data_IF_030289886682
#
_entry.id   IF_030289886682
#
_cell.length_a   1.000
_cell.length_b   1.000
_cell.length_c   1.000
_cell.angle_alpha   90.00
_cell.angle_beta   90.00
_cell.angle_gamma   90.00
#
_symmetry.space_group_name_H-M   'P 1'
#
loop_
_entity.id
_entity.type
_entity.pdbx_description
1 polymer ?
#
# COMPACT_ATOMS: atom_id res chain seq x y z
N UNK A 1 -11.72 13.52 18.22
CA UNK A 1 -11.58 12.08 17.47
C UNK A 1 -11.96 11.19 18.49
N UNK A 2 -12.87 9.90 19.29
CA UNK A 2 -12.62 9.16 19.87
C UNK A 2 -11.71 8.01 19.34
N UNK A 3 -10.09 7.70 19.73
CA UNK A 3 -9.76 6.61 19.84
C UNK A 3 -11.11 5.58 20.23
N UNK A 4 -11.05 4.51 19.13
CA UNK A 4 -12.04 3.20 19.60
C UNK A 4 -11.06 2.58 20.35
N UNK A 5 -11.10 2.56 22.04
CA UNK A 5 -10.00 1.47 22.17
C UNK A 5 -10.91 -0.02 21.85
N UNK A 6 -9.71 -0.55 21.14
CA UNK A 6 -10.17 -1.62 21.23
C UNK A 6 -9.65 -2.57 22.18
N UNK A 7 -10.70 -3.13 23.01
CA UNK A 7 -10.96 -3.34 24.38
C UNK A 7 -9.59 -5.30 24.37
N UNK A 8 -8.43 -4.55 23.82
CA UNK A 8 -7.89 -5.77 23.76
C UNK A 8 -7.60 -6.54 25.20
N UNK A 9 -7.58 -7.89 25.51
CA UNK A 9 -7.15 -8.76 26.33
C UNK A 9 -5.64 -8.06 27.46
N UNK A 10 -5.72 -7.74 28.42
CA UNK A 10 -4.23 -7.31 28.99
C UNK A 10 -3.43 -8.22 28.05
N UNK A 11 -3.22 -9.26 28.51
CA UNK A 11 -1.87 -10.11 27.76
C UNK A 11 -1.50 -9.67 25.83
N UNK A 12 -3.01 -9.68 25.49
CA UNK A 12 -2.64 -9.16 23.91
C UNK A 12 -1.55 -7.55 23.91
N UNK A 13 -2.46 -7.00 24.74
CA UNK A 13 -2.04 -5.76 24.79
C UNK A 13 -0.06 -5.72 25.43
N UNK A 14 0.09 -5.95 26.51
CA UNK A 14 1.38 -6.39 26.41
C UNK A 14 2.10 -7.42 25.97
N UNK A 15 1.63 -7.55 24.81
CA UNK A 15 2.44 -8.48 23.92
C UNK A 15 2.71 -7.69 22.08
N UNK A 16 1.69 -6.56 22.32
CA UNK A 16 1.85 -5.70 20.93
C UNK A 16 2.69 -4.49 21.71
N UNK A 17 2.79 -3.78 23.01
CA UNK A 17 3.41 -3.09 23.43
C UNK A 17 5.41 -3.60 23.22
N UNK A 18 5.22 -4.97 23.95
CA UNK A 18 6.49 -5.54 24.25
C UNK A 18 6.89 -5.80 22.28
N UNK A 19 6.46 -6.33 21.61
CA UNK A 19 6.81 -6.67 20.26
C UNK A 19 7.13 -5.20 19.35
N UNK A 20 6.84 -3.71 19.53
CA UNK A 20 6.58 -2.58 19.18
C UNK A 20 8.18 -1.89 19.72
N UNK A 21 7.72 -2.16 21.25
CA UNK A 21 9.46 -1.91 22.10
C UNK A 21 10.53 -2.01 21.52
N UNK A 22 10.62 -3.82 20.79
CA UNK A 22 11.76 -4.74 20.13
C UNK A 22 12.17 -4.27 18.90
N UNK A 23 11.08 -4.24 18.33
CA UNK A 23 11.23 -3.38 16.76
C UNK A 23 11.97 -1.92 17.41
N UNK A 24 11.63 -1.07 17.69
CA UNK A 24 11.99 0.12 18.02
C UNK A 24 13.73 0.04 18.37
N UNK A 25 14.27 -1.20 19.54
CA UNK A 25 15.46 -1.15 20.06
C UNK A 25 16.15 -1.94 19.10
N UNK A 26 15.62 -2.54 17.84
CA UNK A 26 16.76 -3.21 16.70
C UNK A 26 16.53 -2.14 15.65
N UNK A 27 15.97 -0.52 15.77
CA UNK A 27 15.69 0.13 14.27
C UNK A 27 15.46 -0.48 13.43
N UNK A 28 14.78 -1.48 13.27
CA UNK A 28 14.28 -2.16 12.22
C UNK A 28 12.69 -1.52 11.26
N UNK A 29 12.64 -0.56 12.62
CA UNK A 29 10.99 -0.02 12.36
C UNK A 29 11.18 0.76 11.04
N UNK A 30 11.89 1.93 10.48
CA UNK A 30 12.00 2.74 9.59
C UNK A 30 11.38 1.34 8.17
N UNK A 31 12.23 0.10 8.14
CA UNK A 31 12.07 -0.34 7.32
C UNK A 31 11.33 -1.26 7.12
N UNK A 32 10.53 -1.55 8.15
CA UNK A 32 9.35 -2.18 8.14
C UNK A 32 8.22 -1.58 7.16
N UNK A 33 8.00 -0.21 8.39
CA UNK A 33 7.10 0.61 7.82
C UNK A 33 7.22 1.37 6.04
N UNK A 34 8.68 1.23 5.46
CA UNK A 34 8.69 1.23 4.57
C UNK A 34 8.18 0.09 3.45
N UNK A 35 8.54 -1.09 3.90
CA UNK A 35 8.02 -2.37 3.14
C UNK A 35 6.77 -2.16 2.90
N UNK A 36 5.94 -2.09 4.15
CA UNK A 36 4.20 -1.65 4.58
C UNK A 36 3.81 -1.11 3.38
N UNK A 37 4.15 0.34 3.63
CA UNK A 37 4.08 1.16 2.29
C UNK A 37 3.92 0.85 0.95
N UNK A 38 4.73 0.19 0.81
CA UNK A 38 5.40 -0.22 -0.56
C UNK A 38 4.11 -1.28 -1.13
N UNK A 39 3.95 -2.42 -0.20
CA UNK A 39 3.31 -3.43 -0.20
C UNK A 39 1.90 -2.66 -0.23
N UNK A 40 1.32 -1.95 0.37
CA UNK A 40 -0.10 -0.89 0.15
C UNK A 40 -0.32 -0.46 -0.99
N UNK A 41 0.59 0.07 -1.52
CA UNK A 41 0.74 0.85 -2.74
C UNK A 41 0.67 0.02 -3.56
N UNK A 42 1.38 -1.39 -4.07
CA UNK A 42 0.80 -2.25 -4.70
C UNK A 42 -0.31 -2.61 -5.02
N UNK A 43 -1.06 -2.98 -3.67
CA UNK A 43 -2.29 -3.39 -3.46
C UNK A 43 -3.28 -2.73 -3.90
N UNK A 44 -3.11 -1.29 -3.53
CA UNK A 44 -4.07 0.30 -4.09
C UNK A 44 -3.81 -0.01 -5.88
N UNK A 45 -2.48 0.18 -5.99
CA UNK A 45 -2.63 -0.24 -7.89
C UNK A 45 -3.19 -0.96 -8.68
N UNK A 46 -3.10 -2.36 -8.18
CA UNK A 46 -4.05 -3.23 -8.49
C UNK A 46 -5.15 -2.99 -8.51
N UNK A 47 -5.92 -3.34 -7.01
CA UNK A 47 -7.39 -2.89 -7.39
C UNK A 47 -7.81 -1.54 -7.62
N UNK A 48 -6.92 -0.49 -8.28
CA UNK A 48 -7.56 0.52 -9.32
C UNK A 48 -7.60 0.19 -10.87
N UNK A 49 -7.32 -0.87 -11.39
CA UNK A 49 -6.79 -1.26 -12.37
C UNK A 49 -7.95 -2.19 -12.19
N UNK A 50 -8.27 -3.19 -11.28
CA UNK A 50 -9.49 -4.37 -11.22
C UNK A 50 -10.63 -3.10 -11.53
N UNK A 51 -10.86 -2.49 -10.53
CA UNK A 51 -12.38 -1.46 -10.97
C UNK A 51 -12.25 -0.45 -12.38
N UNK A 52 -11.13 -0.37 -12.86
CA UNK A 52 -10.86 0.00 -14.12
C UNK A 52 -11.70 -1.01 -15.33
N UNK A 53 -10.80 -2.57 -15.13
CA UNK A 53 -11.10 -3.67 -15.72
C UNK A 53 -12.86 -4.07 -15.78
N UNK A 54 -13.35 -4.24 -14.18
CA UNK A 54 -14.91 -3.66 -14.04
C UNK A 54 -15.74 -2.55 -14.81
N UNK A 55 -15.41 -1.65 -15.25
CA UNK A 55 -16.13 -0.18 -15.54
C UNK A 55 -16.29 0.81 -14.32
N UNK A 56 -16.21 0.06 -12.86
CA UNK A 56 -16.44 1.17 -11.72
C UNK A 56 -15.82 2.28 -11.67
N UNK A 57 -14.28 2.55 -12.69
CA UNK A 57 -13.50 3.23 -12.67
C UNK A 57 -12.99 3.76 -14.20
N UNK A 58 -14.00 4.92 -14.47
CA UNK A 58 -13.83 4.97 -16.09
C UNK A 58 -12.26 5.27 -16.02
N UNK A 59 -11.93 5.58 -17.78
CA UNK A 59 -10.71 5.73 -18.30
C UNK A 59 -9.43 4.15 -18.17
N UNK A 60 -8.62 4.88 -18.21
CA UNK A 60 -7.40 3.97 -18.23
C UNK A 60 -6.10 4.37 -16.76
N UNK A 61 -6.14 3.35 -16.33
CA UNK A 61 -5.44 3.91 -14.87
C UNK A 61 -3.54 3.41 -15.42
N UNK A 62 -2.63 3.44 -15.36
CA UNK A 62 -1.07 3.15 -15.58
C UNK A 62 -0.82 2.74 -14.45
N UNK A 63 -0.65 1.80 -14.54
CA UNK A 63 0.07 0.87 -13.26
C UNK A 63 1.64 1.67 -13.24
N UNK A 64 2.23 1.86 -11.58
CA UNK A 64 3.58 2.33 -11.26
C UNK A 64 4.51 0.72 -12.27
N UNK A 65 5.47 1.31 -12.58
CA UNK A 65 6.23 -0.24 -12.92
C UNK A 65 6.33 -1.38 -12.18
N UNK A 66 6.83 -1.09 -10.88
CA UNK A 66 6.86 -2.14 -9.52
C UNK A 66 5.68 -3.20 -9.80
N UNK A 67 4.39 -2.36 -9.87
CA UNK A 67 3.15 -3.14 -10.03
C UNK A 67 2.77 -3.72 -10.99
N UNK A 68 3.15 -3.54 -12.32
CA UNK A 68 3.19 -4.30 -13.70
C UNK A 68 3.82 -5.70 -13.34
N UNK A 69 4.80 -5.56 -12.69
CA UNK A 69 5.48 -7.46 -12.28
C UNK A 69 5.02 -8.18 -11.37
N UNK A 70 4.03 -7.71 -10.16
CA UNK A 70 3.70 -8.50 -9.63
C UNK A 70 2.45 -9.33 -10.18
N UNK A 71 2.78 -10.76 -9.76
CA UNK A 71 1.71 -11.35 -9.84
C UNK A 71 1.22 -12.02 -8.36
N UNK A 72 0.15 -11.64 -8.22
CA UNK A 72 -0.57 -11.67 -6.65
C UNK A 72 -1.33 -13.04 -6.73
N UNK A 73 -1.14 -14.12 -8.00
CA UNK A 73 -1.64 -15.43 -7.53
C UNK A 73 -0.65 -16.16 -7.37
N UNK A 74 0.98 -15.78 -7.22
CA UNK A 74 1.63 -16.07 -7.27
C UNK A 74 2.44 -15.90 -5.64
N UNK A 75 2.18 -14.66 -5.23
CA UNK A 75 2.87 -14.14 -4.21
C UNK A 75 2.54 -12.81 -3.32
N UNK A 76 1.96 -12.63 -2.22
CA UNK A 76 1.85 -11.25 -1.77
C UNK A 76 2.50 -10.27 -1.65
N UNK A 77 1.78 -9.11 -1.66
CA UNK A 77 2.71 -7.83 -2.07
C UNK A 77 3.50 -8.01 -1.02
N UNK A 78 3.57 -8.16 0.28
CA UNK A 78 4.22 -8.35 1.17
C UNK A 78 5.56 -8.84 0.81
N UNK A 79 5.61 -9.78 0.03
CA UNK A 79 6.73 -11.05 0.00
C UNK A 79 6.91 -10.14 -1.36
N UNK A 80 6.56 -9.62 -2.29
CA UNK A 80 7.16 -8.78 -3.47
C UNK A 80 7.98 -7.51 -3.23
N UNK A 81 7.46 -7.12 -2.15
CA UNK A 81 8.12 -5.56 -1.78
C UNK A 81 9.21 -6.07 -0.85
N UNK A 82 9.78 -7.26 -0.41
CA UNK A 82 10.76 -7.78 0.57
C UNK A 82 11.88 -8.49 -1.00
N UNK A 83 11.02 -8.86 -2.43
CA UNK A 83 12.12 -9.20 -2.96
C UNK A 83 12.96 -8.10 -4.07
N UNK A 84 12.25 -6.94 -3.90
CA UNK A 84 12.23 -5.44 -4.24
C UNK A 84 13.84 -4.80 -3.82
N UNK A 85 14.59 -4.63 -4.70
CA UNK A 85 15.50 -3.59 -3.81
C UNK A 85 15.41 -2.51 -3.14
N UNK A 86 16.14 -1.85 -2.66
CA UNK A 86 15.91 -0.69 -2.02
C UNK A 86 15.67 0.85 -2.51
N UNK A 87 16.23 0.60 -3.80
CA UNK A 87 16.38 1.58 -4.80
C UNK A 87 14.91 1.55 -5.74
N UNK A 88 14.41 0.03 -6.00
CA UNK A 88 12.89 0.06 -6.73
C UNK A 88 11.76 0.34 -5.52
N UNK A 89 12.12 0.34 -4.33
CA UNK A 89 11.33 0.55 -3.02
C UNK A 89 11.10 2.17 -2.84
N UNK A 90 12.36 2.66 -3.03
CA UNK A 90 12.46 4.41 -3.08
C UNK A 90 11.82 4.91 -4.30
N UNK A 91 11.60 4.37 -5.99
CA UNK A 91 11.43 4.84 -6.87
C UNK A 91 9.78 4.50 -6.62
N UNK A 92 8.91 3.41 -5.60
CA UNK A 92 7.56 3.76 -5.80
C UNK A 92 7.26 4.33 -4.77
N UNK A 93 7.73 4.59 -3.90
CA UNK A 93 7.02 5.40 -2.42
C UNK A 93 6.93 6.74 -3.23
N UNK A 94 7.72 7.09 -4.38
CA UNK A 94 8.43 9.02 -4.54
C UNK A 94 7.37 8.90 -5.81
N UNK A 95 6.66 7.81 -6.80
CA UNK A 95 6.12 8.15 -7.63
C UNK A 95 4.39 8.25 -7.09
N UNK A 96 4.33 7.05 -5.97
CA UNK A 96 3.09 6.69 -5.54
C UNK A 96 1.90 7.78 -5.32
N UNK A 97 2.35 9.08 -4.86
CA UNK A 97 1.22 10.23 -4.71
C UNK A 97 1.17 11.20 -6.03
N UNK A 98 1.98 11.18 -6.86
CA UNK A 98 1.87 11.45 -8.78
C UNK A 98 0.72 10.63 -9.12
N UNK A 99 1.00 9.31 -9.11
CA UNK A 99 -0.15 8.43 -9.26
C UNK A 99 -0.89 8.55 -8.78
N UNK A 100 -1.55 8.24 -7.82
CA UNK A 100 -2.61 8.17 -7.06
C UNK A 100 -3.87 9.61 -6.96
N UNK A 101 -2.58 10.58 -7.32
CA UNK A 101 -3.59 12.15 -8.10
C UNK A 101 -3.96 12.32 -9.38
N UNK A 102 -3.07 11.42 -10.20
CA UNK A 102 -3.72 10.97 -11.66
C UNK A 102 -5.49 9.93 -11.61
N UNK A 103 -5.02 8.83 -10.94
CA UNK A 103 -6.12 8.07 -10.70
C UNK A 103 -7.39 8.89 -10.31
N UNK A 104 -6.95 9.83 -9.09
CA UNK A 104 -8.58 10.64 -8.47
C UNK A 104 -8.79 11.54 -9.82
N UNK A 105 -8.18 12.14 -10.62
CA UNK A 105 -8.41 13.19 -11.65
C UNK A 105 -9.05 12.73 -12.50
N UNK A 106 -8.93 11.43 -12.85
CA UNK A 106 -9.42 10.56 -13.98
C UNK A 106 -11.18 10.36 -13.16
N UNK A 107 -11.14 10.11 -12.29
CA UNK A 107 -12.78 9.68 -11.84
C UNK A 107 -13.55 10.83 -11.64
N UNK A 108 -13.05 12.43 -10.95
CA UNK A 108 -13.41 13.33 -11.20
C UNK A 108 -13.63 13.63 -12.34
N UNK A 109 -13.16 13.31 -13.27
CA UNK A 109 -13.63 13.90 -14.65
C UNK A 109 -14.37 13.11 -15.65
N UNK A 110 -14.59 11.67 -14.91
CA UNK A 110 -15.99 10.89 -15.57
C UNK A 110 -17.28 11.45 -14.30
N UNK A 111 -16.76 11.52 -13.13
CA UNK A 111 -18.46 12.26 -12.27
C UNK A 111 -19.01 13.04 -13.10
N UNK A 112 -17.94 14.00 -13.46
CA UNK A 112 -18.49 15.58 -13.61
C UNK A 112 -18.90 14.93 -15.28
N UNK A 113 -18.69 14.27 -16.18
CA UNK A 113 -19.49 14.10 -17.27
C UNK A 113 -20.47 13.34 -17.81
N UNK A 114 -21.04 12.58 -16.26
CA UNK A 114 -22.08 12.19 -16.15
C UNK A 114 -23.38 12.60 -15.73
#
# INVERSE_FOLDING_TARGET
MALESLNLPAAARRRLTLDALNTLAQGDLAERLRLEAAARILCTARRAAELVASGELAGRVELPEAARNWDASVMTAREFAEAMTPAQIDALLADAPRWAAGVLDVDAGHRQAA
#
